data_IF_798970743499
#
_entry.id   IF_798970743499
#
_cell.length_a   1.000
_cell.length_b   1.000
_cell.length_c   1.000
_cell.angle_alpha   90.00
_cell.angle_beta   90.00
_cell.angle_gamma   90.00
#
_symmetry.space_group_name_H-M   'P 1'
#
loop_
_entity.id
_entity.type
_entity.pdbx_description
1 polymer ?
#
# COMPACT_ATOMS: atom_id res chain seq x y z
N UNK A 1 -34.04 -14.56 -52.50
CA UNK A 1 -34.13 -14.89 -50.80
C UNK A 1 -32.28 -15.01 -50.39
N UNK A 2 -31.48 -15.89 -51.34
CA UNK A 2 -30.32 -16.17 -50.69
C UNK A 2 -29.41 -14.52 -50.59
N UNK A 3 -29.53 -14.02 -51.33
CA UNK A 3 -28.56 -12.24 -51.65
C UNK A 3 -29.02 -11.97 -50.29
N UNK A 4 -30.45 -12.07 -49.59
CA UNK A 4 -31.25 -11.42 -48.35
C UNK A 4 -30.17 -11.84 -47.39
N UNK A 5 -29.99 -13.10 -46.90
CA UNK A 5 -29.28 -13.99 -46.19
C UNK A 5 -28.28 -14.04 -45.91
N UNK A 6 -27.26 -13.83 -47.20
CA UNK A 6 -25.70 -13.36 -47.18
C UNK A 6 -25.70 -11.92 -46.53
N UNK A 7 -26.26 -11.13 -46.90
CA UNK A 7 -26.26 -9.72 -46.57
C UNK A 7 -26.92 -9.27 -45.31
N UNK A 8 -28.09 -9.91 -44.53
CA UNK A 8 -28.51 -10.08 -43.32
C UNK A 8 -27.60 -9.52 -42.13
N UNK A 9 -26.71 -10.55 -42.09
CA UNK A 9 -26.11 -10.68 -40.48
C UNK A 9 -24.74 -9.19 -40.90
N UNK A 10 -24.44 -8.79 -41.97
CA UNK A 10 -23.79 -7.22 -42.04
C UNK A 10 -24.93 -6.14 -42.13
N UNK A 11 -26.10 -6.26 -42.44
CA UNK A 11 -26.53 -5.18 -42.48
C UNK A 11 -26.89 -4.50 -40.69
N UNK A 12 -27.59 -6.37 -40.24
CA UNK A 12 -27.45 -5.93 -38.53
C UNK A 12 -26.38 -5.34 -37.93
N UNK A 13 -25.22 -6.00 -38.32
CA UNK A 13 -23.96 -5.70 -37.82
C UNK A 13 -23.63 -3.92 -37.75
N UNK A 14 -24.01 -3.54 -39.01
CA UNK A 14 -23.74 -1.76 -39.23
C UNK A 14 -25.32 -1.30 -38.59
N UNK A 15 -26.10 -2.09 -38.29
CA UNK A 15 -27.62 -1.43 -37.33
C UNK A 15 -26.95 -1.30 -36.10
N UNK A 16 -26.26 -2.39 -35.41
CA UNK A 16 -25.97 -2.58 -34.48
C UNK A 16 -25.01 -1.21 -34.04
N UNK A 17 -23.83 -1.17 -35.06
CA UNK A 17 -22.67 -0.25 -34.78
C UNK A 17 -23.12 1.16 -35.31
N UNK A 18 -24.75 1.58 -35.25
CA UNK A 18 -24.92 2.91 -35.59
C UNK A 18 -24.78 2.76 -36.47
N UNK A 19 -24.42 2.46 -37.28
CA UNK A 19 -23.52 3.08 -39.26
C UNK A 19 -25.05 3.14 -39.94
N UNK A 20 -26.23 2.77 -39.50
CA UNK A 20 -27.37 2.96 -40.23
C UNK A 20 -28.36 2.67 -39.76
N UNK A 21 -29.92 3.23 -40.29
CA UNK A 21 -31.20 3.63 -39.26
C UNK A 21 -31.83 1.73 -39.42
N UNK A 22 -33.10 1.73 -38.79
CA UNK A 22 -33.62 0.83 -39.34
C UNK A 22 -34.42 1.26 -40.37
N UNK A 23 -34.78 2.23 -41.13
CA UNK A 23 -35.55 2.24 -42.24
C UNK A 23 -34.20 2.10 -43.38
N UNK A 24 -32.76 2.34 -43.16
CA UNK A 24 -32.01 2.16 -44.51
C UNK A 24 -32.16 0.16 -44.64
N UNK A 25 -31.87 -0.46 -43.22
CA UNK A 25 -31.94 -1.85 -43.45
C UNK A 25 -32.98 -2.29 -43.67
N UNK A 26 -34.40 -1.68 -43.50
CA UNK A 26 -35.31 -1.93 -44.17
C UNK A 26 -35.36 -1.81 -46.00
N UNK A 27 -35.30 -0.76 -46.31
CA UNK A 27 -34.61 -0.02 -47.70
C UNK A 27 -34.01 -1.38 -48.29
N UNK A 28 -32.81 -0.86 -48.00
CA UNK A 28 -31.85 -2.53 -48.57
C UNK A 28 -32.15 -3.87 -48.62
N UNK A 29 -33.15 -4.43 -47.44
CA UNK A 29 -33.51 -5.70 -47.32
C UNK A 29 -34.32 -5.67 -48.37
N UNK A 30 -35.49 -4.67 -48.72
CA UNK A 30 -36.72 -4.87 -49.89
C UNK A 30 -35.95 -4.16 -51.55
N UNK A 31 -34.79 -3.35 -51.55
CA UNK A 31 -34.24 -4.03 -52.60
C UNK A 31 -33.34 -5.07 -52.89
N UNK A 32 -32.82 -5.68 -52.57
CA UNK A 32 -32.83 -7.10 -51.92
C UNK A 32 -34.00 -8.17 -52.45
N UNK A 33 -35.02 -7.27 -52.88
CA UNK A 33 -36.58 -8.08 -52.95
C UNK A 33 -37.44 -8.67 -51.61
N UNK A 34 -36.84 -8.76 -50.51
CA UNK A 34 -37.14 -8.86 -49.60
C UNK A 34 -39.08 -8.16 -49.42
N UNK A 35 -39.96 -8.89 -49.36
CA UNK A 35 -41.66 -8.18 -48.98
C UNK A 35 -41.59 -7.33 -47.91
N UNK A 36 -41.66 -6.01 -47.10
CA UNK A 36 -41.75 -4.97 -46.82
C UNK A 36 -42.15 -5.66 -45.74
N UNK A 37 -43.39 -6.41 -45.30
CA UNK A 37 -43.85 -7.22 -44.17
C UNK A 37 -42.71 -7.87 -43.33
N UNK A 38 -42.14 -8.59 -44.23
CA UNK A 38 -41.27 -9.45 -44.05
C UNK A 38 -39.82 -9.01 -43.70
N UNK A 39 -39.37 -7.80 -43.87
CA UNK A 39 -38.15 -7.01 -43.40
C UNK A 39 -38.31 -6.84 -42.02
N UNK A 40 -39.78 -6.06 -41.72
CA UNK A 40 -39.99 -5.64 -40.49
C UNK A 40 -39.60 -6.76 -39.01
N UNK A 41 -40.67 -7.92 -39.65
CA UNK A 41 -40.94 -9.18 -39.09
C UNK A 41 -39.32 -9.37 -38.36
N UNK A 42 -38.22 -9.58 -39.91
CA UNK A 42 -36.76 -10.01 -39.32
C UNK A 42 -36.21 -8.21 -38.76
N UNK A 43 -36.38 -7.37 -38.67
CA UNK A 43 -35.58 -6.73 -37.83
C UNK A 43 -36.08 -6.89 -36.54
N UNK A 44 -37.56 -6.94 -36.12
CA UNK A 44 -38.01 -7.10 -35.04
C UNK A 44 -37.79 -8.42 -34.46
N UNK A 45 -37.25 -9.46 -34.65
CA UNK A 45 -36.81 -10.56 -34.49
C UNK A 45 -35.42 -10.22 -33.92
N UNK A 46 -34.56 -9.02 -34.46
CA UNK A 46 -33.40 -8.76 -34.37
C UNK A 46 -32.94 -7.31 -33.07
N UNK A 47 -34.27 -6.80 -33.10
CA UNK A 47 -34.28 -5.71 -32.16
C UNK A 47 -34.38 -6.15 -30.85
N UNK A 48 -34.87 -7.32 -30.45
CA UNK A 48 -35.16 -8.05 -29.36
C UNK A 48 -34.16 -8.26 -28.52
N UNK A 49 -32.44 -8.70 -29.29
CA UNK A 49 -31.42 -9.04 -29.02
C UNK A 49 -30.37 -7.22 -29.06
N UNK A 50 -30.71 -6.16 -29.63
CA UNK A 50 -30.25 -4.95 -29.52
C UNK A 50 -30.44 -4.07 -28.87
N UNK A 51 -31.43 -4.44 -27.62
CA UNK A 51 -31.50 -3.40 -26.68
C UNK A 51 -30.41 -3.81 -25.66
N UNK A 52 -29.52 -4.33 -25.69
CA UNK A 52 -28.33 -4.09 -25.24
C UNK A 52 -27.32 -3.55 -26.14
N UNK A 53 -27.03 -2.30 -25.59
CA UNK A 53 -26.76 -1.33 -26.22
C UNK A 53 -24.97 -1.56 -27.07
N UNK A 54 -24.88 -1.08 -28.05
CA UNK A 54 -23.52 -1.22 -28.62
C UNK A 54 -23.75 0.43 -29.26
N UNK A 55 -22.94 1.28 -29.11
CA UNK A 55 -21.39 1.49 -29.53
C UNK A 55 -21.16 2.54 -28.90
N UNK A 56 -19.48 2.65 -28.10
CA UNK A 56 -18.33 3.22 -28.80
C UNK A 56 -16.83 2.79 -28.15
N UNK A 57 -16.24 2.16 -28.47
CA UNK A 57 -15.09 1.76 -28.24
C UNK A 57 -14.11 3.03 -27.39
N UNK A 58 -15.19 3.84 -26.37
CA UNK A 58 -13.75 4.34 -25.05
C UNK A 58 -14.19 3.17 -24.08
N UNK A 59 -13.36 2.30 -23.76
CA UNK A 59 -13.81 1.67 -22.39
C UNK A 59 -14.70 2.59 -21.34
N UNK A 60 -15.68 2.72 -21.45
CA UNK A 60 -16.37 2.90 -20.20
C UNK A 60 -15.48 2.41 -19.08
N UNK A 61 -14.86 3.00 -18.04
CA UNK A 61 -14.22 3.15 -16.92
C UNK A 61 -15.33 1.84 -16.30
N UNK A 62 -14.56 0.40 -15.90
CA UNK A 62 -15.29 -0.12 -14.97
C UNK A 62 -16.12 -0.26 -13.42
N UNK A 63 -16.43 -0.08 -13.03
CA UNK A 63 -16.99 -0.22 -11.20
C UNK A 63 -15.99 -0.47 -10.60
N UNK A 64 -14.86 -1.39 -11.19
CA UNK A 64 -13.91 -2.00 -11.12
C UNK A 64 -12.75 -0.85 -11.01
N UNK A 65 -12.37 -0.49 -12.32
CA UNK A 65 -11.57 0.79 -12.57
C UNK A 65 -11.76 1.88 -11.79
N UNK A 66 -12.96 2.17 -11.53
CA UNK A 66 -13.22 3.91 -11.24
C UNK A 66 -12.63 3.49 -9.46
N UNK A 67 -12.97 2.74 -8.75
CA UNK A 67 -12.90 2.38 -7.28
C UNK A 67 -11.41 1.95 -6.75
N UNK A 68 -10.77 1.58 -7.81
CA UNK A 68 -9.10 1.38 -8.07
C UNK A 68 -8.20 2.86 -8.35
N UNK A 69 -9.25 3.33 -9.06
CA UNK A 69 -8.58 4.67 -9.44
C UNK A 69 -8.63 5.62 -8.19
N UNK A 70 -9.65 5.97 -7.46
CA UNK A 70 -10.06 6.50 -6.15
C UNK A 70 -8.87 6.09 -4.96
N UNK A 71 -9.03 4.68 -5.30
CA UNK A 71 -7.79 4.00 -3.78
C UNK A 71 -6.52 3.47 -4.17
N UNK A 72 -6.14 4.27 -6.05
CA UNK A 72 -4.62 4.66 -5.77
C UNK A 72 -4.20 6.38 -5.64
N UNK A 73 -5.32 7.24 -5.24
CA UNK A 73 -5.41 8.51 -5.38
C UNK A 73 -5.23 9.08 -6.85
N UNK A 74 -5.94 8.25 -7.93
CA UNK A 74 -5.42 8.90 -9.62
C UNK A 74 -6.59 9.86 -9.46
N UNK A 75 -7.73 9.25 -9.03
CA UNK A 75 -8.85 10.34 -8.82
C UNK A 75 -9.42 10.42 -7.53
N UNK A 76 -10.24 12.04 -7.14
CA UNK A 76 -10.70 12.23 -6.06
C UNK A 76 -11.92 11.24 -5.95
N UNK A 77 -12.53 11.19 -4.69
CA UNK A 77 -13.70 10.67 -3.94
C UNK A 77 -15.22 10.88 -4.43
N UNK A 78 -15.35 12.37 -4.95
CA UNK A 78 -16.31 12.98 -5.54
C UNK A 78 -16.44 12.67 -6.93
N UNK A 79 -14.81 12.48 -7.27
CA UNK A 79 -14.66 12.39 -8.80
C UNK A 79 -15.24 10.80 -8.99
N UNK A 80 -14.76 10.01 -8.17
CA UNK A 80 -15.39 8.39 -8.28
C UNK A 80 -16.71 8.41 -8.21
N UNK A 81 -17.22 9.29 -7.04
CA UNK A 81 -19.07 9.31 -6.99
C UNK A 81 -19.68 9.72 -8.25
N UNK A 82 -19.41 10.63 -8.78
CA UNK A 82 -19.83 11.06 -10.33
C UNK A 82 -19.45 9.87 -11.02
N UNK A 83 -18.58 9.63 -11.34
CA UNK A 83 -18.08 8.07 -12.52
C UNK A 83 -19.05 6.97 -12.02
N UNK A 84 -19.09 6.39 -10.70
CA UNK A 84 -20.24 5.91 -10.56
C UNK A 84 -21.68 6.07 -10.80
N UNK A 85 -21.97 6.92 -10.41
CA UNK A 85 -23.66 7.79 -10.91
C UNK A 85 -23.78 8.03 -12.39
N UNK A 86 -22.60 8.24 -13.32
CA UNK A 86 -22.65 7.66 -14.52
C UNK A 86 -23.16 7.02 -15.26
N UNK A 87 -22.89 5.56 -14.38
CA UNK A 87 -22.78 4.08 -14.47
C UNK A 87 -23.66 3.66 -14.12
N UNK A 88 -25.23 4.84 -13.63
CA UNK A 88 -26.44 4.49 -13.39
C UNK A 88 -26.94 3.78 -12.08
N UNK A 89 -25.16 4.09 -11.33
CA UNK A 89 -25.84 3.88 -9.80
C UNK A 89 -26.41 4.73 -8.94
N UNK A 90 -27.11 4.40 -7.45
CA UNK A 90 -27.57 5.92 -7.15
C UNK A 90 -26.34 6.57 -6.40
N UNK A 91 -26.86 7.35 -5.90
CA UNK A 91 -25.79 8.50 -4.98
C UNK A 91 -25.54 7.23 -3.74
N UNK A 92 -26.02 7.15 -2.97
CA UNK A 92 -26.12 5.77 -1.88
C UNK A 92 -25.15 4.68 -2.40
N UNK A 93 -25.72 4.12 -3.62
CA UNK A 93 -25.00 3.06 -3.94
C UNK A 93 -24.02 3.39 -4.26
N UNK A 94 -23.58 4.42 -4.76
CA UNK A 94 -22.40 4.78 -5.08
C UNK A 94 -21.56 4.83 -3.76
N UNK A 95 -22.14 5.49 -3.03
CA UNK A 95 -21.08 6.00 -2.03
C UNK A 95 -20.88 4.18 -1.15
N UNK A 96 -21.89 3.45 -1.56
CA UNK A 96 -21.62 2.47 -0.43
C UNK A 96 -20.47 1.65 -0.94
N UNK A 97 -20.24 1.32 -2.18
CA UNK A 97 -19.56 0.76 -2.96
C UNK A 97 -18.21 1.29 -2.55
N UNK A 98 -17.40 3.06 -2.41
CA UNK A 98 -16.63 3.70 -2.66
C UNK A 98 -16.03 2.99 -1.22
N UNK A 99 -17.14 3.61 -0.01
CA UNK A 99 -16.72 3.14 1.64
C UNK A 99 -16.12 1.63 1.91
N UNK A 100 -17.26 0.52 1.05
CA UNK A 100 -16.97 -0.78 1.02
C UNK A 100 -15.01 -1.00 0.47
N UNK A 101 -14.88 -0.40 -0.71
CA UNK A 101 -13.90 -0.63 -1.40
C UNK A 101 -12.96 0.08 -1.22
N UNK A 102 -12.99 1.09 -1.21
CA UNK A 102 -11.48 2.39 -0.87
C UNK A 102 -11.76 2.76 0.77
N UNK A 103 -12.48 2.41 2.03
CA UNK A 103 -12.27 2.66 2.92
C UNK A 103 -13.12 4.64 3.25
N UNK A 104 -13.54 4.75 4.25
CA UNK A 104 -14.19 5.88 4.79
C UNK A 104 -12.71 6.92 4.76
N UNK A 105 -13.51 8.24 4.07
CA UNK A 105 -12.27 9.84 3.57
C UNK A 105 -11.35 9.95 5.15
N UNK A 106 -11.86 9.88 6.02
CA UNK A 106 -11.07 10.05 7.49
C UNK A 106 -9.50 9.86 7.24
N UNK A 107 -9.14 8.75 6.25
CA UNK A 107 -7.57 8.08 5.99
C UNK A 107 -7.40 8.33 4.63
N UNK A 108 -7.54 10.03 4.09
CA UNK A 108 -6.17 10.25 3.12
C UNK A 108 -5.53 10.64 3.79
N UNK A 109 -4.25 10.33 4.23
CA UNK A 109 -2.94 11.01 4.61
C UNK A 109 -2.39 10.70 2.71
N UNK A 110 -1.64 12.03 2.07
CA UNK A 110 -0.84 12.25 1.09
C UNK A 110 0.35 10.90 1.55
N UNK A 111 0.07 9.90 1.36
CA UNK A 111 0.82 8.50 1.36
C UNK A 111 1.52 8.53 0.10
N UNK A 112 2.70 9.38 -0.01
CA UNK A 112 3.76 9.06 -0.83
C UNK A 112 4.71 8.00 -0.17
N UNK A 113 4.14 6.41 -0.38
CA UNK A 113 4.43 5.23 -0.33
C UNK A 113 5.62 4.99 -0.27
N UNK A 114 6.50 5.50 1.15
CA UNK A 114 7.74 5.07 1.51
C UNK A 114 8.27 3.71 1.12
N UNK A 115 8.18 2.93 -0.17
CA UNK A 115 8.46 1.30 0.04
C UNK A 115 9.34 0.87 0.94
N UNK A 116 8.62 0.29 2.23
CA UNK A 116 8.67 -0.59 3.18
C UNK A 116 9.86 -1.72 2.81
N UNK A 117 10.53 -2.02 3.61
CA UNK A 117 11.82 -3.14 3.12
C UNK A 117 11.04 -4.56 2.92
N UNK A 118 10.96 -5.25 2.07
CA UNK A 118 10.34 -6.38 2.11
C UNK A 118 10.81 -7.49 2.99
N UNK A 119 10.81 -8.52 3.90
CA UNK A 119 11.31 -9.43 4.68
C UNK A 119 12.09 -9.75 4.24
N UNK A 120 12.57 -10.15 2.64
CA UNK A 120 13.53 -10.40 1.93
C UNK A 120 14.76 -9.89 2.04
N UNK A 121 14.30 -8.42 1.69
CA UNK A 121 15.46 -7.40 1.70
C UNK A 121 16.11 -7.08 3.10
N UNK A 122 14.98 -6.98 4.04
CA UNK A 122 15.69 -6.93 6.01
C UNK A 122 16.68 -7.55 6.26
N UNK A 123 16.17 -8.98 5.62
CA UNK A 123 17.18 -10.31 6.13
C UNK A 123 18.24 -10.16 5.35
N UNK A 124 18.48 -9.92 3.91
CA UNK A 124 19.80 -9.44 3.15
C UNK A 124 20.45 -8.11 3.75
N UNK A 125 19.78 -7.66 3.92
CA UNK A 125 20.31 -6.22 4.54
C UNK A 125 21.26 -6.61 5.76
N UNK A 126 20.86 -7.74 7.31
CA UNK A 126 21.39 -8.29 8.40
C UNK A 126 22.28 -8.92 7.51
N UNK A 127 22.12 -9.91 6.91
CA UNK A 127 23.32 -10.63 6.17
C UNK A 127 24.55 -10.17 5.89
N UNK A 128 24.17 -9.05 4.90
CA UNK A 128 25.23 -8.26 4.36
C UNK A 128 26.11 -7.14 5.64
N UNK A 129 25.50 -6.96 6.58
CA UNK A 129 25.60 -6.04 7.57
C UNK A 129 25.67 -4.56 7.48
N UNK A 130 24.72 -4.46 6.69
CA UNK A 130 24.18 -3.09 6.25
C UNK A 130 23.47 -2.94 7.28
N UNK A 131 22.45 -3.52 7.83
CA UNK A 131 21.46 -3.00 9.33
C UNK A 131 21.94 -3.85 10.24
N UNK A 132 21.67 -3.32 11.56
CA UNK A 132 22.01 -4.32 12.91
C UNK A 132 20.99 -5.56 12.94
N UNK A 133 21.33 -6.81 13.41
CA UNK A 133 20.68 -7.66 13.58
C UNK A 133 19.49 -7.27 14.43
N UNK A 134 19.55 -6.71 15.58
CA UNK A 134 18.76 -6.19 16.17
C UNK A 134 17.75 -4.55 15.32
N UNK A 135 18.28 -4.31 14.83
CA UNK A 135 17.42 -3.41 13.60
C UNK A 135 16.38 -4.00 12.57
N UNK A 136 17.04 -4.88 12.38
CA UNK A 136 16.30 -5.76 11.28
C UNK A 136 15.49 -6.76 12.30
N UNK A 137 15.61 -7.36 13.35
CA UNK A 137 14.59 -7.78 14.54
C UNK A 137 13.20 -7.45 14.49
N UNK A 138 13.57 -5.82 14.98
CA UNK A 138 12.40 -4.80 15.19
C UNK A 138 11.51 -4.34 13.58
N UNK A 139 12.20 -4.41 12.62
CA UNK A 139 11.86 -3.78 11.15
C UNK A 139 10.83 -5.26 10.76
N UNK A 140 11.15 -6.53 10.85
CA UNK A 140 10.37 -7.62 11.50
C UNK A 140 8.84 -7.69 11.94
N UNK A 141 9.55 -7.58 13.40
CA UNK A 141 8.22 -7.21 14.00
C UNK A 141 7.25 -6.35 13.70
N UNK A 142 7.75 -4.86 13.41
CA UNK A 142 7.04 -4.43 12.80
C UNK A 142 6.07 -4.60 11.46
N UNK A 143 6.43 -5.54 10.39
CA UNK A 143 6.40 -6.40 9.84
C UNK A 143 4.90 -7.44 10.17
N UNK A 144 4.82 -7.49 11.12
CA UNK A 144 3.94 -8.31 12.10
C UNK A 144 4.35 -9.75 12.14
N UNK A 145 5.70 -10.30 12.12
CA UNK A 145 6.20 -11.41 12.82
C UNK A 145 6.73 -11.28 14.08
N UNK A 146 6.17 -12.26 14.80
CA UNK A 146 6.13 -12.50 16.40
C UNK A 146 8.09 -12.64 16.85
N UNK A 147 8.54 -12.56 17.88
CA UNK A 147 9.50 -12.18 18.13
C UNK A 147 9.87 -13.42 17.69
N UNK A 148 9.90 -14.64 18.16
CA UNK A 148 9.77 -16.26 18.02
C UNK A 148 9.96 -16.06 16.36
N UNK A 149 9.15 -16.10 15.42
CA UNK A 149 9.21 -16.15 13.81
C UNK A 149 10.61 -15.43 13.48
N UNK A 150 10.68 -13.78 13.93
CA UNK A 150 11.53 -13.19 13.59
C UNK A 150 13.13 -13.89 14.07
N UNK A 151 13.21 -14.55 14.97
CA UNK A 151 14.71 -15.06 15.69
C UNK A 151 14.58 -16.47 14.71
N UNK A 152 13.57 -17.26 14.46
CA UNK A 152 13.96 -18.51 13.34
C UNK A 152 14.18 -17.81 12.09
N UNK A 153 13.91 -16.90 11.22
CA UNK A 153 14.31 -16.04 9.85
C UNK A 153 15.22 -15.89 9.83
N UNK A 154 15.84 -14.88 11.14
CA UNK A 154 17.31 -13.93 11.17
C UNK A 154 18.36 -15.59 11.20
N UNK A 155 18.30 -16.34 12.45
CA UNK A 155 18.69 -17.74 12.00
C UNK A 155 19.13 -18.28 10.67
N UNK A 156 17.89 -18.96 10.23
CA UNK A 156 18.27 -19.48 9.18
C UNK A 156 18.67 -18.47 7.98
N UNK A 157 18.88 -17.21 8.27
CA UNK A 157 19.15 -16.19 6.81
C UNK A 157 21.22 -16.44 7.77
N UNK A 158 21.39 -16.30 8.88
CA UNK A 158 22.56 -16.12 9.27
C UNK A 158 23.46 -17.70 9.05
N UNK A 159 22.64 -18.74 8.97
CA UNK A 159 22.99 -20.10 9.03
C UNK A 159 23.42 -20.42 10.43
N UNK A 160 22.89 -19.49 11.58
CA UNK A 160 23.51 -19.82 13.01
C UNK A 160 21.85 -20.95 13.52
N UNK A 161 22.29 -22.04 14.39
CA UNK A 161 21.64 -22.99 14.67
C UNK A 161 20.88 -23.10 16.39
N UNK A 162 21.10 -21.72 16.84
CA UNK A 162 20.87 -21.86 18.43
C UNK A 162 20.39 -20.45 18.45
N UNK A 163 19.96 -20.10 19.73
CA UNK A 163 19.51 -18.44 20.00
C UNK A 163 20.90 -17.92 20.52
N UNK A 164 21.54 -18.74 21.53
CA UNK A 164 22.86 -18.95 21.93
C UNK A 164 23.92 -18.05 20.80
N UNK A 165 23.77 -18.66 19.91
CA UNK A 165 24.42 -18.23 18.47
C UNK A 165 24.18 -16.82 18.21
N UNK A 166 22.91 -16.61 18.23
CA UNK A 166 22.60 -15.74 17.30
C UNK A 166 22.64 -14.42 18.59
N UNK A 167 22.49 -14.93 19.74
CA UNK A 167 23.13 -13.69 21.09
C UNK A 167 24.43 -13.66 20.78
N UNK A 168 25.35 -14.23 20.40
CA UNK A 168 26.90 -14.11 20.40
C UNK A 168 26.88 -13.24 19.10
N UNK A 169 25.79 -13.43 17.72
CA UNK A 169 25.91 -12.36 16.63
C UNK A 169 25.83 -11.07 17.13
N UNK A 170 24.90 -10.86 17.72
CA UNK A 170 24.45 -9.45 18.25
C UNK A 170 24.99 -8.76 19.31
N UNK A 171 25.89 -9.68 20.41
CA UNK A 171 26.95 -9.29 21.26
C UNK A 171 28.03 -9.16 20.71
N UNK A 172 28.77 -9.65 19.93
CA UNK A 172 29.48 -9.68 18.55
C UNK A 172 30.17 -8.72 17.56
N UNK A 173 28.79 -7.73 17.32
CA UNK A 173 28.49 -6.34 16.39
C UNK A 173 28.92 -5.34 16.83
N UNK A 174 29.59 -3.75 16.66
CA UNK A 174 29.90 -2.69 17.32
C UNK A 174 28.33 -1.98 18.20
N UNK A 175 28.67 -1.59 19.26
CA UNK A 175 27.15 -1.46 20.14
C UNK A 175 27.19 0.05 19.13
N UNK A 176 25.68 0.65 18.88
CA UNK A 176 25.48 2.09 18.78
C UNK A 176 25.25 3.09 19.48
N UNK A 177 24.90 2.66 20.69
CA UNK A 177 24.21 3.75 21.96
C UNK A 177 25.03 3.12 22.78
N UNK A 178 24.80 3.42 23.98
CA UNK A 178 25.14 3.28 25.04
C UNK A 178 24.43 2.19 25.96
N UNK A 179 22.69 2.12 25.82
CA UNK A 179 22.23 1.31 26.28
C UNK A 179 22.37 -0.09 25.30
N UNK A 180 22.52 0.47 24.13
CA UNK A 180 22.67 -1.36 23.62
C UNK A 180 24.26 -1.85 24.09
N UNK A 181 24.95 -0.92 24.96
CA UNK A 181 26.18 -1.57 25.53
C UNK A 181 25.73 -2.09 26.64
N UNK A 182 24.61 -1.49 27.35
CA UNK A 182 24.40 -1.29 28.70
C UNK A 182 24.28 -3.29 28.30
N UNK A 183 22.57 -3.40 27.29
CA UNK A 183 21.86 -4.34 27.03
C UNK A 183 23.17 -5.28 27.01
N UNK A 184 23.85 -5.80 26.02
CA UNK A 184 24.96 -6.85 26.01
C UNK A 184 25.99 -7.10 27.23
N UNK A 185 25.90 -5.79 28.08
CA UNK A 185 26.43 -6.84 29.60
C UNK A 185 25.67 -7.17 30.61
N UNK A 186 24.53 -6.78 30.40
CA UNK A 186 23.15 -7.57 30.95
C UNK A 186 23.19 -8.68 30.28
N UNK A 187 22.82 -9.31 29.40
CA UNK A 187 22.81 -10.40 28.50
C UNK A 187 23.84 -11.72 28.71
N UNK A 188 25.04 -11.05 29.04
CA UNK A 188 25.89 -11.57 29.50
C UNK A 188 26.08 -12.16 30.66
N UNK A 189 25.64 -11.16 31.33
CA UNK A 189 25.71 -11.34 33.08
C UNK A 189 24.15 -12.48 33.20
N UNK A 190 23.09 -12.45 32.40
CA UNK A 190 22.11 -13.36 32.37
C UNK A 190 22.21 -14.68 32.02
N UNK A 191 23.69 -15.18 31.15
CA UNK A 191 24.03 -16.13 30.42
C UNK A 191 25.01 -16.88 31.76
N UNK A 192 25.29 -15.72 32.25
CA UNK A 192 26.63 -16.54 33.77
C UNK A 192 26.00 -16.59 34.84
N UNK A 193 24.32 -16.65 34.80
CA UNK A 193 23.70 -17.21 35.90
C UNK A 193 23.31 -15.87 36.83
N UNK A 194 24.12 -14.78 36.28
CA UNK A 194 23.55 -13.44 37.19
C UNK A 194 22.56 -12.85 37.04
N UNK A 195 22.15 -11.72 38.58
CA UNK A 195 21.04 -11.18 37.92
C UNK A 195 21.30 -10.28 36.94
N UNK A 196 20.46 -10.35 36.16
CA UNK A 196 20.57 -8.82 34.97
C UNK A 196 19.44 -7.83 34.63
N UNK A 197 19.56 -6.82 35.05
CA UNK A 197 18.82 -5.54 34.32
C UNK A 197 18.61 -5.20 33.38
N UNK A 198 17.84 -5.66 32.60
CA UNK A 198 17.54 -5.44 30.84
C UNK A 198 17.12 -3.62 30.91
N UNK A 199 17.57 -3.23 30.20
CA UNK A 199 16.92 -1.74 29.40
C UNK A 199 15.81 -2.21 28.74
N UNK A 200 14.74 -1.37 29.00
CA UNK A 200 13.45 -1.72 28.20
C UNK A 200 13.32 -1.30 26.89
N UNK A 201 12.77 -1.91 26.10
CA UNK A 201 12.37 -1.56 24.58
C UNK A 201 11.99 -0.26 24.46
N UNK A 202 11.41 0.74 25.05
CA UNK A 202 11.01 1.70 25.02
C UNK A 202 12.04 3.00 25.26
N UNK A 203 12.94 2.35 25.97
CA UNK A 203 13.93 3.27 26.41
C UNK A 203 15.10 3.13 25.57
N UNK A 204 15.40 2.19 24.87
CA UNK A 204 16.14 2.28 23.71
C UNK A 204 15.86 2.85 22.66
N UNK A 205 14.48 2.90 22.34
CA UNK A 205 14.22 3.67 21.29
C UNK A 205 14.30 5.02 21.47
N UNK A 206 14.12 5.58 22.45
CA UNK A 206 13.68 6.34 23.08
C UNK A 206 15.92 7.44 22.87
N UNK A 207 16.68 6.80 23.53
CA UNK A 207 17.99 6.78 23.39
C UNK A 207 18.10 7.00 21.41
N UNK A 208 18.19 6.38 20.65
CA UNK A 208 18.03 5.73 19.14
C UNK A 208 17.56 7.69 18.94
N UNK A 209 16.07 7.60 19.35
CA UNK A 209 15.54 9.18 18.49
C UNK A 209 16.20 10.23 19.14
N UNK A 210 16.52 10.16 20.07
CA UNK A 210 17.44 11.92 20.77
C UNK A 210 18.94 11.51 20.03
N UNK A 211 19.49 10.45 19.52
CA UNK A 211 20.50 10.30 18.94
C UNK A 211 21.07 11.20 17.70
N UNK A 212 19.96 10.32 16.93
CA UNK A 212 18.94 10.81 15.34
C UNK A 212 18.38 12.25 15.30
N UNK A 213 17.90 12.88 16.86
CA UNK A 213 17.57 14.48 16.91
C UNK A 213 18.73 15.05 17.11
N UNK A 214 19.87 14.72 17.57
CA UNK A 214 21.28 15.28 17.94
C UNK A 214 22.25 15.28 16.51
N UNK A 215 22.52 14.12 15.76
CA UNK A 215 22.92 14.36 14.64
C UNK A 215 22.29 15.01 13.60
N UNK A 216 21.06 15.16 13.57
CA UNK A 216 20.23 16.32 12.56
C UNK A 216 20.76 17.32 12.47
N UNK A 217 20.49 17.82 14.02
CA UNK A 217 20.79 19.03 14.23
C UNK A 217 22.31 19.70 14.05
N UNK A 218 22.93 18.46 13.82
CA UNK A 218 24.30 18.31 14.04
C UNK A 218 25.01 18.70 12.47
N UNK A 219 24.03 17.89 11.61
CA UNK A 219 23.97 17.86 10.34
C UNK A 219 23.79 19.70 9.70
N UNK A 220 22.24 20.17 10.73
CA UNK A 220 22.50 21.49 9.78
C UNK A 220 23.06 22.20 10.34
N UNK A 221 23.78 22.44 11.40
CA UNK A 221 24.57 23.37 11.78
C UNK A 221 26.08 23.30 11.33
N UNK A 222 26.74 21.98 10.72
CA UNK A 222 27.59 22.02 9.63
C UNK A 222 27.13 22.68 8.27
N UNK A 223 25.89 22.70 7.61
CA UNK A 223 25.24 23.38 6.27
C UNK A 223 25.05 24.60 6.62
N UNK A 224 25.90 25.46 8.03
CA UNK A 224 25.50 26.75 8.05
C UNK A 224 23.97 27.57 8.05
N UNK A 225 23.29 26.68 8.57
CA UNK A 225 21.69 27.38 8.51
C UNK A 225 21.72 28.48 9.57
N UNK A 226 21.35 29.07 9.58
CA UNK A 226 20.56 30.33 10.32
C UNK A 226 20.05 29.71 11.81
N UNK A 227 20.22 30.22 12.70
CA UNK A 227 19.76 29.50 13.99
C UNK A 227 17.91 29.52 14.51
N UNK A 228 17.41 30.62 13.05
CA UNK A 228 15.81 30.26 13.05
C UNK A 228 15.29 29.61 12.46
N UNK A 229 15.63 28.46 11.44
CA UNK A 229 15.72 27.62 11.17
C UNK A 229 16.24 26.05 11.74
N UNK A 230 17.10 26.52 12.90
CA UNK A 230 17.19 25.62 13.87
C UNK A 230 16.20 25.18 14.93
N UNK A 231 15.50 26.12 14.86
CA UNK A 231 14.37 25.77 16.04
C UNK A 231 13.58 24.62 16.12
N UNK A 232 13.20 23.73 15.11
CA UNK A 232 12.42 22.87 14.88
C UNK A 232 13.19 21.41 15.24
N UNK A 233 14.78 21.50 14.87
CA UNK A 233 15.67 20.71 15.62
C UNK A 233 15.90 20.52 16.87
N UNK A 234 16.23 22.01 17.86
CA UNK A 234 16.08 22.15 18.61
C UNK A 234 14.87 21.60 19.59
N UNK A 235 13.74 21.86 19.26
CA UNK A 235 12.40 21.51 19.77
C UNK A 235 12.44 19.63 19.82
N UNK A 236 12.76 19.35 18.07
CA UNK A 236 13.16 17.82 18.57
C UNK A 236 13.72 17.17 19.33
N UNK A 237 14.94 17.53 19.82
CA UNK A 237 15.90 16.99 20.92
C UNK A 237 15.25 17.30 22.10
N UNK A 238 14.77 18.35 22.52
CA UNK A 238 13.78 18.84 23.71
C UNK A 238 12.85 17.81 23.81
N UNK A 239 12.38 17.56 23.09
CA UNK A 239 10.94 16.42 23.23
C UNK A 239 11.31 14.99 23.53
N UNK A 240 12.43 14.67 22.65
CA UNK A 240 13.18 13.57 22.80
C UNK A 240 14.05 13.10 23.95
N UNK A 241 14.76 14.39 24.52
CA UNK A 241 15.73 14.16 25.93
C UNK A 241 14.41 14.52 27.11
N UNK A 242 13.08 14.67 26.95
CA UNK A 242 12.55 14.75 27.84
C UNK A 242 11.20 13.43 28.03
N UNK A 243 11.33 12.44 26.82
CA UNK A 243 10.70 11.01 27.04
C UNK A 243 11.73 9.69 27.18
N UNK A 244 13.04 10.80 26.64
CA UNK A 244 14.14 9.73 27.21
C UNK A 244 14.65 9.34 28.72
N UNK A 245 14.29 10.84 29.48
CA UNK A 245 14.52 11.47 30.73
C UNK A 245 13.76 10.30 31.82
N UNK A 246 12.40 10.27 31.04
CA UNK A 246 11.11 9.68 31.48
C UNK A 246 11.29 8.68 31.45
N UNK A 247 11.59 7.92 30.67
CA UNK A 247 12.07 6.34 30.77
C UNK A 247 12.61 5.71 31.46
N UNK A 248 14.03 6.56 31.96
CA UNK A 248 15.63 6.36 32.09
C UNK A 248 15.28 6.41 33.58
N UNK A 249 13.93 7.29 33.95
CA UNK A 249 14.23 7.33 35.87
C UNK A 249 13.48 5.86 36.12
N UNK A 250 12.25 5.76 35.64
CA UNK A 250 10.99 4.88 35.35
C UNK A 250 11.84 3.45 35.41
N UNK A 251 12.81 3.43 34.59
CA UNK A 251 14.00 1.90 34.45
C UNK A 251 14.88 2.12 35.93
N UNK A 252 15.49 3.11 36.12
CA UNK A 252 16.40 3.26 37.99
C UNK A 252 15.43 2.76 39.10
N UNK A 253 14.01 3.20 38.94
CA UNK A 253 13.26 2.93 40.02
C UNK A 253 12.49 1.26 40.03
N UNK A 254 12.81 1.11 38.88
CA UNK A 254 12.40 -0.74 39.12
C UNK A 254 13.65 -1.18 38.78
N UNK A 255 15.24 -0.85 38.74
CA UNK A 255 16.24 -1.95 39.22
C UNK A 255 16.21 -1.59 40.97
#
# INVERSE_FOLDING_TARGET
WTKVYVAFPDLVARWRNGWITEDEVKSELTALGMPDERATELIETKKKEVNGEVVADERDLTKAEIYAGVKKGVISWDEGLELLQDLGLSADDATYILEVRVGTLEDTPEIVKKRDLTKTDILNAIKKEVISIEDGRQMLIDLGYSEGETDILIMVKLGVSTLSELDAAIVGASPATFLDFKTRTQRYKQLMGKEAKMPTPELMQAEKILREAEEALKAEKEKGTKDEKLAPFLKAISDAQSRYRQLLTAYHQKS
#
